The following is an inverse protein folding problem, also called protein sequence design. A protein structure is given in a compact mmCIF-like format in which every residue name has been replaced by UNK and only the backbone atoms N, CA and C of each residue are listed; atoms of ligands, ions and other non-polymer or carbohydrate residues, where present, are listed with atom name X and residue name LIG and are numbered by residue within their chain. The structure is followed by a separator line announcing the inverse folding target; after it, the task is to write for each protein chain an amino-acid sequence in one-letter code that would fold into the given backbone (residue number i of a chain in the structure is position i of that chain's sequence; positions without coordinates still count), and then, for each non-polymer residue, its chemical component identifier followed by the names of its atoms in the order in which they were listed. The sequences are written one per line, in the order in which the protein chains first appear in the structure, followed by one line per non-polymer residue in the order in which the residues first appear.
data_IF_537066053242
#
_entry.id   IF_537066053242
#
_cell.length_a   1.000
_cell.length_b   1.000
_cell.length_c   1.000
_cell.angle_alpha   90.00
_cell.angle_beta   90.00
_cell.angle_gamma   90.00
#
_symmetry.space_group_name_H-M   'P 1'
#
loop_
_entity.id
_entity.type
_entity.pdbx_description
1 polymer ?
#
# COMPACT_ATOMS: atom_id res chain seq x y z
N UNK A 1 18.98 41.15 10.48
CA UNK A 1 19.88 39.98 11.59
C UNK A 1 19.80 38.62 10.38
N UNK A 2 20.69 38.27 9.31
CA UNK A 2 20.80 36.82 9.04
C UNK A 2 21.56 36.48 10.01
N UNK A 3 20.81 34.94 10.89
CA UNK A 3 21.80 34.46 11.09
C UNK A 3 23.04 33.48 10.94
N UNK A 4 23.77 33.42 11.82
CA UNK A 4 25.36 32.91 10.91
C UNK A 4 25.06 31.60 10.49
N UNK A 5 26.01 30.85 9.81
CA UNK A 5 25.77 29.09 9.41
C UNK A 5 25.82 27.82 10.85
N UNK A 6 26.57 28.64 11.45
CA UNK A 6 26.83 27.52 12.53
C UNK A 6 25.36 27.94 13.59
N UNK A 7 24.84 29.22 13.99
CA UNK A 7 24.04 29.44 14.57
C UNK A 7 22.34 28.61 13.44
N UNK A 8 22.44 28.70 12.80
CA UNK A 8 20.97 28.21 11.83
C UNK A 8 21.51 26.63 12.05
N UNK A 9 22.93 25.65 11.83
CA UNK A 9 22.89 24.49 12.32
C UNK A 9 22.81 24.22 13.57
N UNK A 10 22.77 24.96 14.53
CA UNK A 10 22.16 24.69 15.94
C UNK A 10 21.03 24.26 16.14
N UNK A 11 19.83 25.69 15.30
CA UNK A 11 18.96 25.26 15.75
C UNK A 11 17.67 24.00 14.67
N UNK A 12 18.67 23.59 13.65
CA UNK A 12 17.82 23.19 12.55
C UNK A 12 18.75 21.06 12.95
N UNK A 13 19.80 21.05 13.91
CA UNK A 13 20.12 19.68 14.26
C UNK A 13 19.08 19.08 15.13
N UNK A 14 18.17 19.67 15.96
CA UNK A 14 17.00 18.40 16.45
C UNK A 14 16.06 18.08 15.23
N UNK A 15 15.90 18.99 14.47
CA UNK A 15 15.04 18.53 13.18
C UNK A 15 15.43 17.29 12.35
N UNK A 16 16.70 18.02 11.84
CA UNK A 16 17.64 16.64 11.85
C UNK A 16 17.56 15.54 12.06
N UNK A 17 17.23 15.34 13.29
CA UNK A 17 17.68 13.94 14.31
C UNK A 17 16.38 13.50 14.02
N UNK A 18 15.14 14.14 14.29
CA UNK A 18 13.93 13.55 14.28
C UNK A 18 13.27 12.98 13.21
N UNK A 19 13.70 13.47 11.75
CA UNK A 19 13.95 13.40 10.22
C UNK A 19 14.84 12.07 10.21
N UNK A 20 15.63 11.50 10.62
CA UNK A 20 16.49 10.30 10.55
C UNK A 20 16.25 9.46 11.90
N UNK A 21 15.47 9.76 12.67
CA UNK A 21 14.54 8.99 13.43
C UNK A 21 13.25 8.60 12.64
N UNK A 22 12.25 9.06 12.09
CA UNK A 22 11.54 9.10 10.97
C UNK A 22 11.80 8.22 10.19
N UNK A 23 12.85 8.55 9.56
CA UNK A 23 13.01 7.58 8.25
C UNK A 23 13.70 6.09 9.01
N UNK A 24 13.78 5.87 10.02
CA UNK A 24 14.66 4.96 10.75
C UNK A 24 13.40 3.50 10.34
N UNK A 25 12.38 4.33 11.46
CA UNK A 25 11.37 4.16 11.53
C UNK A 25 10.50 3.32 10.14
N UNK A 26 10.31 4.25 9.63
CA UNK A 26 9.82 3.84 7.81
C UNK A 26 10.10 3.09 7.33
N UNK A 27 11.70 2.35 7.58
CA UNK A 27 12.20 1.49 6.75
C UNK A 27 12.02 0.16 7.52
N UNK A 28 12.33 0.22 9.07
CA UNK A 28 12.08 -1.32 9.48
C UNK A 28 10.60 -1.40 9.54
N UNK A 29 9.40 -0.38 9.46
CA UNK A 29 8.20 -0.91 9.56
C UNK A 29 8.31 -1.57 7.77
N UNK A 30 8.58 -1.06 6.86
CA UNK A 30 8.61 -1.57 5.76
C UNK A 30 9.35 -2.98 5.32
N UNK A 31 10.42 -3.25 5.69
CA UNK A 31 10.58 -4.55 6.64
C UNK A 31 10.19 -5.49 7.31
N UNK A 32 9.24 -4.93 8.29
CA UNK A 32 8.02 -5.64 8.70
C UNK A 32 6.89 -6.19 7.78
N UNK A 33 6.66 -5.01 7.21
CA UNK A 33 5.57 -5.41 5.91
C UNK A 33 5.96 -6.08 5.27
N UNK A 34 7.08 -6.24 3.96
CA UNK A 34 8.08 -7.32 4.12
C UNK A 34 7.98 -8.52 4.13
N UNK A 35 8.53 -8.80 4.97
CA UNK A 35 8.84 -9.84 6.36
C UNK A 35 7.20 -10.37 5.92
N UNK A 36 6.22 -10.33 6.56
CA UNK A 36 4.87 -10.35 6.21
C UNK A 36 4.20 -10.77 5.55
N UNK A 37 4.24 -10.33 4.09
CA UNK A 37 3.96 -10.35 2.99
C UNK A 37 4.77 -11.60 2.58
N UNK A 38 5.78 -11.80 2.59
CA UNK A 38 6.78 -13.18 1.86
C UNK A 38 5.93 -14.38 2.95
N UNK A 39 6.22 -14.49 4.02
CA UNK A 39 5.87 -15.51 4.90
C UNK A 39 4.67 -15.77 5.42
N UNK A 40 3.88 -15.04 4.76
CA UNK A 40 2.38 -14.99 5.11
C UNK A 40 1.19 -15.13 4.10
N UNK A 41 1.32 -13.97 3.19
CA UNK A 41 0.34 -13.68 1.69
C UNK A 41 0.69 -14.46 0.77
N UNK A 42 0.17 -14.84 -0.37
CA UNK A 42 -0.14 -15.49 -1.31
C UNK A 42 -0.82 -14.39 -2.29
N UNK A 43 -0.38 -14.05 -3.58
CA UNK A 43 -1.03 -13.59 -4.49
C UNK A 43 -2.42 -14.00 -5.60
N UNK A 44 -2.98 -13.28 -5.49
CA UNK A 44 -4.59 -13.77 -5.93
C UNK A 44 -4.15 -13.31 -7.05
N UNK A 45 -4.79 -13.67 -8.15
CA UNK A 45 -4.53 -12.76 -9.56
C UNK A 45 -5.65 -12.17 -10.28
N UNK A 46 -5.69 -11.41 -10.66
CA UNK A 46 -6.84 -10.47 -11.06
C UNK A 46 -6.89 -10.18 -12.49
N UNK A 47 -8.24 -10.34 -13.26
CA UNK A 47 -8.60 -10.07 -14.32
C UNK A 47 -7.94 -8.86 -15.14
N UNK A 48 -7.51 -8.93 -16.34
CA UNK A 48 -6.49 -7.58 -16.61
C UNK A 48 -7.67 -6.76 -17.66
N UNK A 49 -8.34 -6.72 -17.31
CA UNK A 49 -9.56 -5.64 -18.22
C UNK A 49 -9.65 -3.99 -18.35
N UNK A 50 -8.45 -3.42 -17.55
CA UNK A 50 -8.22 -2.17 -17.11
C UNK A 50 -9.35 -1.80 -15.66
N UNK A 51 -9.91 -2.82 -14.83
CA UNK A 51 -9.91 -2.69 -13.47
C UNK A 51 -9.61 -3.30 -12.45
N UNK A 52 -8.22 -3.58 -13.08
CA UNK A 52 -7.45 -4.39 -11.98
C UNK A 52 -7.35 -3.73 -10.51
N UNK A 53 -6.94 -3.03 -10.55
CA UNK A 53 -6.57 -1.96 -9.14
C UNK A 53 -8.13 -1.99 -8.42
N UNK A 54 -9.45 -1.86 -9.05
CA UNK A 54 -11.07 -1.76 -8.15
C UNK A 54 -11.31 -3.34 -8.05
N UNK A 55 -11.11 -3.87 -8.74
CA UNK A 55 -11.02 -5.34 -8.52
C UNK A 55 -10.28 -6.34 -7.30
N UNK A 56 -8.64 -6.00 -7.63
CA UNK A 56 -7.92 -5.94 -6.09
C UNK A 56 -8.52 -5.59 -4.99
N UNK A 57 -9.04 -4.05 -4.73
CA UNK A 57 -9.37 -3.69 -3.33
C UNK A 57 -10.83 -4.55 -3.18
N UNK A 58 -11.38 -4.91 -4.03
CA UNK A 58 -12.93 -5.56 -4.12
C UNK A 58 -12.49 -6.50 -3.07
N UNK A 59 -11.55 -7.60 -3.98
CA UNK A 59 -11.32 -8.52 -2.76
C UNK A 59 -10.01 -8.90 -1.59
N UNK A 60 -9.55 -7.49 -1.65
CA UNK A 60 -9.30 -7.25 -0.47
C UNK A 60 -9.58 -6.74 0.60
N UNK A 61 -10.86 -6.20 -0.03
CA UNK A 61 -12.49 -6.33 0.96
C UNK A 61 -13.08 -7.28 1.38
N UNK A 62 -13.04 -8.48 1.14
CA UNK A 62 -13.14 -9.84 0.95
C UNK A 62 -14.72 -9.98 0.44
N UNK A 63 -14.80 -9.10 -0.62
CA UNK A 63 -15.97 -8.95 -1.64
C UNK A 63 -15.72 -9.26 -2.55
N UNK A 64 -16.57 -10.23 -4.00
CA UNK A 64 -16.45 -10.40 -5.08
C UNK A 64 -16.01 -9.50 -5.97
N UNK A 65 -15.06 -9.98 -6.87
CA UNK A 65 -14.39 -8.68 -7.83
C UNK A 65 -15.52 -8.35 -8.82
N UNK A 66 -16.38 -8.81 -9.01
CA UNK A 66 -18.03 -8.27 -9.79
C UNK A 66 -18.53 -6.98 -9.09
N UNK A 67 -18.06 -6.88 -7.63
CA UNK A 67 -18.28 -5.37 -7.21
C UNK A 67 -17.38 -3.97 -7.46
N UNK A 68 -16.57 -4.51 -8.48
CA UNK A 68 -15.54 -3.54 -9.25
C UNK A 68 -16.14 -2.28 -9.09
N UNK A 69 -17.29 -2.73 -10.26
CA UNK A 69 -17.73 -1.23 -11.13
C UNK A 69 -18.75 -0.26 -10.18
N UNK A 70 -19.03 -1.05 -8.92
CA UNK A 70 -20.03 -0.26 -7.64
C UNK A 70 -18.78 0.64 -6.90
N UNK A 71 -17.87 -0.17 -6.65
CA UNK A 71 -16.91 0.49 -6.08
C UNK A 71 -16.15 1.74 -6.87
N UNK A 72 -15.74 1.44 -8.13
CA UNK A 72 -15.29 2.53 -9.01
C UNK A 72 -15.97 3.96 -8.72
N UNK A 73 -17.75 3.49 -9.12
CA UNK A 73 -18.40 4.73 -8.80
C UNK A 73 -18.67 5.29 -7.20
N UNK A 74 -18.22 4.38 -6.56
CA UNK A 74 -18.59 5.14 -5.22
C UNK A 74 -16.54 5.74 -5.20
N UNK A 75 -15.80 5.35 -5.24
CA UNK A 75 -14.43 6.24 -5.22
C UNK A 75 -14.94 7.77 -6.25
N UNK A 76 -15.14 7.46 -7.17
CA UNK A 76 -14.98 8.52 -8.39
C UNK A 76 -16.25 9.60 -7.63
N UNK A 77 -17.06 9.13 -7.01
CA UNK A 77 -18.33 10.00 -6.57
C UNK A 77 -17.13 10.93 -5.51
N UNK A 78 -16.69 10.05 -4.71
CA UNK A 78 -15.75 10.93 -3.48
C UNK A 78 -14.68 11.39 -3.44
N UNK A 79 -13.81 11.14 -4.90
CA UNK A 79 -13.31 12.38 -5.66
C UNK A 79 -13.40 13.35 -6.25
N UNK A 80 -14.56 13.53 -6.51
CA UNK A 80 -15.43 14.56 -6.70
C UNK A 80 -15.87 15.25 -6.16
N UNK A 81 -16.10 14.98 -4.72
CA UNK A 81 -16.99 15.44 -3.85
C UNK A 81 -15.94 16.60 -2.95
N UNK A 82 -14.70 15.85 -2.38
CA UNK A 82 -13.51 16.25 -2.01
C UNK A 82 -12.52 16.87 -2.92
N UNK A 83 -12.66 17.46 -4.08
CA UNK A 83 -11.69 17.96 -4.86
C UNK A 83 -10.88 18.81 -4.39
N UNK A 84 -11.09 19.65 -2.90
CA UNK A 84 -9.94 20.39 -2.47
C UNK A 84 -8.99 19.40 -1.79
N UNK A 85 -8.91 18.34 -1.63
CA UNK A 85 -8.43 17.33 -0.88
C UNK A 85 -7.34 16.48 -1.91
N UNK A 86 -7.78 16.36 -3.39
CA UNK A 86 -7.69 15.39 -4.38
C UNK A 86 -7.29 16.33 -5.44
N UNK A 87 -7.34 17.49 -5.87
CA UNK A 87 -7.31 17.96 -7.29
C UNK A 87 -5.67 18.12 -7.54
N UNK A 88 -4.78 18.39 -6.40
CA UNK A 88 -3.24 18.35 -6.53
C UNK A 88 -2.59 16.79 -7.03
N UNK A 89 -3.10 16.06 -6.76
CA UNK A 89 -3.01 14.31 -6.64
C UNK A 89 -3.47 14.04 -8.21
N UNK A 90 -4.15 14.22 -8.74
CA UNK A 90 -5.10 13.96 -10.02
C UNK A 90 -4.17 14.90 -10.97
N UNK A 91 -4.13 15.89 -10.91
CA UNK A 91 -3.23 17.14 -11.75
C UNK A 91 -1.65 16.04 -12.10
N UNK A 92 -1.45 15.56 -10.89
CA UNK A 92 -0.01 15.20 -10.85
C UNK A 92 0.12 13.88 -11.90
N UNK A 93 -0.80 12.98 -12.13
CA UNK A 93 -1.37 12.33 -12.80
C UNK A 93 -1.90 12.45 -14.43
N UNK A 94 -2.21 13.42 -14.23
CA UNK A 94 -2.63 14.21 -15.46
C UNK A 94 -1.46 14.62 -16.12
N UNK A 95 -0.58 15.58 -15.73
CA UNK A 95 0.54 16.18 -15.80
C UNK A 95 1.78 14.47 -16.56
N UNK A 96 1.96 13.60 -15.35
CA UNK A 96 2.29 12.38 -16.06
C UNK A 96 1.93 11.66 -16.93
N UNK A 97 1.05 11.57 -17.57
CA UNK A 97 0.30 11.04 -19.16
C UNK A 97 0.73 12.03 -19.55
N UNK A 98 0.38 13.04 -19.57
CA UNK A 98 0.85 14.67 -19.98
C UNK A 98 2.25 14.42 -20.90
N UNK A 99 3.28 14.16 -20.22
CA UNK A 99 4.48 14.14 -20.11
C UNK A 99 4.97 12.49 -21.20
N UNK A 100 4.15 11.46 -20.61
CA UNK A 100 4.74 10.38 -21.28
C UNK A 100 3.83 10.10 -22.90
N UNK A 101 2.42 10.93 -23.27
CA UNK A 101 2.41 10.85 -24.12
C UNK A 101 2.89 11.57 -25.70
N UNK A 102 3.06 10.46 -26.64
CA UNK A 102 3.51 10.35 -27.60
C UNK A 102 3.34 11.11 -28.43
N UNK A 103 2.03 11.95 -28.70
CA UNK A 103 1.27 12.50 -29.34
C UNK A 103 0.36 13.62 -28.65
N UNK A 104 -0.13 15.03 -29.32
CA UNK A 104 -1.25 15.42 -28.80
C UNK A 104 -2.51 15.36 -28.76
N UNK A 105 -2.80 14.54 -29.83
CA UNK A 105 -4.01 13.41 -30.25
C UNK A 105 -4.04 12.10 -28.90
N UNK A 106 -3.21 11.95 -28.39
CA UNK A 106 -2.97 11.00 -27.38
C UNK A 106 -3.23 11.58 -25.95
N UNK A 107 -3.23 13.01 -25.68
CA UNK A 107 -3.47 13.71 -24.66
C UNK A 107 -5.21 13.46 -23.87
N UNK A 108 -5.62 12.84 -23.45
CA UNK A 108 -7.22 12.15 -23.61
C UNK A 108 -7.79 12.56 -21.97
N UNK A 109 -6.62 13.25 -21.55
CA UNK A 109 -7.45 14.23 -20.13
C UNK A 109 -6.76 15.40 -19.98
N UNK A 110 -7.54 16.31 -19.72
CA UNK A 110 -6.80 17.82 -19.69
C UNK A 110 -7.00 18.44 -18.16
N UNK A 111 -8.24 18.04 -17.80
CA UNK A 111 -8.62 18.99 -16.32
C UNK A 111 -8.62 17.24 -15.51
N UNK A 112 -8.94 18.16 -14.18
CA UNK A 112 -9.40 17.02 -12.64
C UNK A 112 -11.07 16.70 -13.43
N UNK A 113 -11.77 17.62 -14.18
CA UNK A 113 -13.32 16.91 -14.72
C UNK A 113 -13.42 16.20 -15.60
N UNK A 114 -12.21 16.65 -16.59
CA UNK A 114 -12.11 15.31 -17.56
C UNK A 114 -11.70 13.85 -16.93
N UNK A 115 -10.47 14.06 -16.28
CA UNK A 115 -10.00 13.05 -15.39
C UNK A 115 -11.54 11.58 -14.74
N UNK A 116 -12.12 12.46 -14.21
CA UNK A 116 -13.28 11.61 -12.91
C UNK A 116 -14.30 11.75 -14.66
N UNK A 117 -14.01 11.99 -15.50
CA UNK A 117 -15.21 11.44 -16.86
C UNK A 117 -14.27 10.50 -17.67
N UNK A 118 -13.30 10.17 -17.56
CA UNK A 118 -12.44 9.18 -17.85
C UNK A 118 -12.67 8.12 -17.40
N UNK A 119 -12.41 8.14 -15.69
CA UNK A 119 -12.40 7.28 -14.82
C UNK A 119 -13.86 6.53 -14.34
N UNK A 120 -15.10 7.16 -14.96
CA UNK A 120 -16.03 6.11 -15.19
C UNK A 120 -15.89 4.65 -16.23
N UNK A 121 -15.23 5.21 -16.88
CA UNK A 121 -14.66 4.03 -17.75
C UNK A 121 -14.26 2.95 -17.18
N UNK A 122 -15.09 1.36 -17.64
CA UNK A 122 -14.99 0.08 -17.19
C UNK A 122 -13.03 -0.19 -17.28
N UNK A 123 -12.59 0.13 -18.40
CA UNK A 123 -11.02 -0.14 -19.17
C UNK A 123 -10.10 0.88 -18.81
N UNK A 124 -10.62 2.32 -17.80
CA UNK A 124 -9.26 3.32 -17.68
C UNK A 124 -9.21 2.49 -15.99
N UNK A 125 -7.50 2.33 -16.71
CA UNK A 125 -6.34 2.18 -15.04
C UNK A 125 -6.62 3.30 -13.67
N UNK A 126 -7.32 2.48 -12.58
CA UNK A 126 -6.84 3.20 -11.42
C UNK A 126 -5.39 3.60 -11.22
N UNK A 127 -5.25 4.46 -10.41
CA UNK A 127 -3.91 4.73 -9.74
C UNK A 127 -4.18 5.68 -8.34
N UNK A 128 -2.66 6.47 -8.20
CA UNK A 128 -2.71 6.74 -6.39
C UNK A 128 -4.22 7.80 -5.82
N UNK A 129 -4.60 8.17 -7.10
CA UNK A 129 -5.87 9.00 -6.17
C UNK A 129 -6.85 7.67 -5.70
N UNK A 130 -7.36 6.86 -6.65
CA UNK A 130 -7.94 5.66 -6.61
C UNK A 130 -7.82 5.33 -5.41
N UNK A 131 -6.90 4.94 -5.18
CA UNK A 131 -5.64 4.30 -3.78
C UNK A 131 -6.65 4.68 -2.44
N UNK A 132 -5.80 6.67 -2.49
CA UNK A 132 -6.41 7.41 -1.27
C UNK A 132 -7.73 7.49 -1.01
N UNK A 133 -8.57 7.66 -2.28
CA UNK A 133 -10.25 7.62 -2.15
C UNK A 133 -10.25 6.51 -1.27
N UNK A 134 -10.29 5.20 -1.79
CA UNK A 134 -10.40 4.02 -0.97
C UNK A 134 -10.00 3.72 0.45
N UNK A 135 -9.10 4.19 0.71
CA UNK A 135 -8.30 4.21 2.30
C UNK A 135 -9.42 4.72 2.61
N UNK A 136 -9.65 5.77 2.46
CA UNK A 136 -10.44 6.69 3.08
C UNK A 136 -12.23 6.28 2.96
N UNK A 137 -12.68 5.71 1.99
CA UNK A 137 -14.11 5.47 2.17
C UNK A 137 -13.72 3.94 3.15
N UNK A 138 -13.19 3.22 2.99
CA UNK A 138 -13.34 1.90 4.02
C UNK A 138 -12.52 2.11 5.51
N UNK A 139 -11.98 2.72 5.67
CA UNK A 139 -11.08 3.56 7.09
C UNK A 139 -9.80 2.59 7.04
N UNK A 140 -9.58 2.23 6.07
CA UNK A 140 -9.06 0.91 5.54
C UNK A 140 -7.03 1.11 5.32
N UNK A 141 -6.35 0.78 5.89
CA UNK A 141 -4.61 1.16 5.02
C UNK A 141 -4.49 0.06 3.85
N UNK A 142 -3.84 0.77 3.35
CA UNK A 142 -3.75 0.35 1.66
C UNK A 142 -2.39 0.35 1.61
N UNK A 143 -1.76 -0.99 1.27
CA UNK A 143 -0.39 -1.38 1.43
C UNK A 143 0.35 -1.82 -0.17
N UNK A 144 0.87 -1.23 -1.14
CA UNK A 144 0.99 -1.63 -2.53
C UNK A 144 2.43 -1.73 -2.45
N UNK A 145 2.72 -2.99 -2.77
CA UNK A 145 3.86 -3.82 -3.10
C UNK A 145 4.15 -3.98 -4.45
N UNK A 146 5.54 -4.03 -4.84
CA UNK A 146 6.11 -4.63 -6.23
C UNK A 146 6.98 -5.62 -5.79
N UNK A 147 6.40 -6.62 -7.10
CA UNK A 147 7.08 -7.97 -7.21
C UNK A 147 9.01 -7.95 -8.02
N UNK A 148 10.01 -7.86 -7.24
CA UNK A 148 11.09 -8.07 -7.60
C UNK A 148 11.30 -9.86 -7.66
N UNK A 149 11.92 -10.01 -8.65
CA UNK A 149 12.54 -11.26 -9.59
C UNK A 149 11.76 -12.05 -9.65
N UNK A 150 12.29 -13.31 -10.52
CA UNK A 150 11.21 -14.71 -10.72
C UNK A 150 11.75 -15.87 -9.79
N UNK A 151 10.55 -17.09 -10.06
CA UNK A 151 10.90 -17.97 -9.32
C UNK A 151 11.09 -18.11 -7.82
N UNK A 152 12.25 -18.27 -7.19
CA UNK A 152 12.74 -19.03 -6.14
C UNK A 152 13.62 -17.37 -5.30
N UNK A 153 13.82 -16.42 -6.45
CA UNK A 153 14.56 -15.20 -6.01
C UNK A 153 12.97 -14.07 -5.71
N UNK A 154 11.88 -14.55 -5.93
CA UNK A 154 11.16 -13.51 -6.09
C UNK A 154 10.82 -13.13 -4.35
N UNK A 155 10.85 -11.57 -4.77
CA UNK A 155 10.42 -11.01 -3.30
C UNK A 155 9.55 -9.48 -3.65
N UNK A 156 9.58 -9.13 -2.52
CA UNK A 156 8.24 -7.94 -2.32
C UNK A 156 9.00 -6.40 -1.83
N UNK A 157 8.85 -5.91 -2.73
CA UNK A 157 9.08 -3.93 -2.02
C UNK A 157 8.00 -3.53 -1.99
N UNK A 158 7.94 -2.66 -0.79
CA UNK A 158 6.99 -1.75 -0.63
C UNK A 158 7.56 -0.35 -0.99
N UNK A 159 6.12 -0.40 -2.20
CA UNK A 159 6.27 0.77 -2.86
C UNK A 159 5.32 1.88 -2.02
N UNK A 160 4.28 2.21 -1.62
CA UNK A 160 3.32 3.36 -1.05
C UNK A 160 2.70 2.53 -0.12
N UNK A 161 2.44 3.16 1.54
CA UNK A 161 1.55 2.85 2.37
C UNK A 161 0.89 4.23 2.51
N UNK A 162 -0.69 3.32 2.21
CA UNK A 162 -1.82 5.27 2.12
C UNK A 162 -2.33 4.31 3.75
N UNK A 163 -2.81 5.58 4.53
CA UNK A 163 -3.44 5.23 5.67
C UNK A 163 -4.40 6.17 5.89
N UNK A 164 -5.68 6.21 6.42
CA UNK A 164 -6.56 6.76 6.28
C UNK A 164 -6.48 7.75 7.20
N UNK A 165 -6.97 9.22 7.55
CA UNK A 165 -7.56 10.00 8.00
C UNK A 165 -7.43 9.53 9.46
N UNK A 166 -8.89 8.60 9.40
CA UNK A 166 -9.35 7.75 10.58
C UNK A 166 -9.28 6.39 10.52
N UNK A 167 -8.10 5.74 11.00
CA UNK A 167 -7.96 4.45 11.11
C UNK A 167 -8.91 3.71 12.10
N UNK A 168 -9.59 2.51 11.74
CA UNK A 168 -10.13 1.74 12.56
C UNK A 168 -8.90 0.86 12.70
N UNK A 169 -9.09 0.35 14.39
CA UNK A 169 -8.59 -1.70 14.27
C UNK A 169 -9.16 -2.63 13.97
N UNK A 170 -10.39 -2.28 13.48
CA UNK A 170 -11.36 -3.59 13.11
C UNK A 170 -11.18 -3.81 11.66
N UNK A 171 -10.54 -2.66 10.86
CA UNK A 171 -10.57 -2.49 9.49
C UNK A 171 -9.66 -3.81 9.08
N UNK A 172 -9.73 -3.92 7.45
CA UNK A 172 -8.68 -4.77 7.12
C UNK A 172 -7.68 -4.49 6.68
N UNK A 173 -6.30 -4.54 6.61
CA UNK A 173 -5.25 -3.89 5.72
C UNK A 173 -5.18 -4.17 4.72
N UNK A 174 -5.32 -3.38 3.13
CA UNK A 174 -5.24 -4.62 1.71
C UNK A 174 -3.79 -4.29 1.40
N UNK A 175 -3.22 -5.42 1.24
CA UNK A 175 -2.21 -5.77 -0.04
C UNK A 175 -2.12 -5.88 -1.26
N UNK A 176 -2.35 -5.20 -1.58
CA UNK A 176 -2.19 -4.75 -3.38
C UNK A 176 -0.81 -4.89 -3.55
N UNK A 177 -0.66 -6.21 -5.20
CA UNK A 177 0.46 -6.50 -5.85
C UNK A 177 0.66 -5.56 -7.21
N UNK A 178 1.61 -4.58 -7.36
CA UNK A 178 1.96 -4.15 -8.68
C UNK A 178 2.99 -4.76 -9.43
N UNK A 179 2.28 -5.34 -10.45
CA UNK A 179 3.49 -6.65 -11.38
C UNK A 179 3.26 -5.42 -12.71
N UNK A 180 4.71 -5.43 -13.16
CA UNK A 180 4.58 -4.75 -14.62
C UNK A 180 4.41 -3.60 -15.15
N UNK A 181 4.82 -2.50 -13.67
CA UNK A 181 4.00 -1.34 -13.82
C UNK A 181 2.75 -1.19 -14.78
N UNK A 182 2.02 -1.90 -15.01
CA UNK A 182 0.81 -2.04 -15.18
C UNK A 182 -0.69 -2.72 -14.49
N UNK A 183 -0.14 -3.66 -13.77
CA UNK A 183 -1.19 -4.51 -13.37
C UNK A 183 -0.77 -4.95 -11.83
N UNK A 184 -2.54 -4.55 -11.60
CA UNK A 184 -2.33 -5.21 -9.76
C UNK A 184 -3.12 -6.50 -9.66
N UNK A 185 -2.62 -7.20 -8.83
CA UNK A 185 -3.23 -8.14 -8.28
C UNK A 185 -3.11 -7.76 -6.84
N UNK A 186 -4.10 -8.80 -6.02
CA UNK A 186 -4.17 -8.80 -4.51
C UNK A 186 -3.28 -9.62 -3.88
N UNK A 187 -2.86 -9.50 -2.63
CA UNK A 187 -1.98 -10.29 -1.73
C UNK A 187 -3.58 -10.57 -0.71
N UNK A 188 -3.43 -11.91 -0.23
CA UNK A 188 -4.36 -12.40 0.64
C UNK A 188 -3.35 -13.26 1.50
N UNK A 189 -3.97 -13.40 2.81
CA UNK A 189 -3.98 -14.32 3.87
C UNK A 189 -3.83 -15.49 3.36
N UNK A 190 -2.80 -16.09 3.43
CA UNK A 190 -2.55 -18.11 3.15
C UNK A 190 -2.92 -18.56 4.62
N UNK A 191 -3.77 -19.07 4.45
CA UNK A 191 -4.23 -19.70 5.64
C UNK A 191 -3.35 -20.90 5.55
N UNK A 192 -2.98 -21.68 5.18
CA UNK A 192 -2.78 -22.57 5.31
C UNK A 192 -0.84 -22.71 6.34
N UNK A 193 -0.28 -21.86 5.11
CA UNK A 193 1.38 -21.42 5.72
C UNK A 193 1.07 -20.50 7.28
N UNK A 194 -0.03 -19.60 7.59
CA UNK A 194 -0.37 -18.93 8.70
C UNK A 194 -0.80 -19.92 9.83
N UNK A 195 -1.17 -21.38 9.95
CA UNK A 195 -1.66 -22.23 10.52
C UNK A 195 -0.23 -22.91 10.63
N UNK A 196 0.75 -23.07 9.72
CA UNK A 196 1.60 -23.86 9.93
C UNK A 196 2.62 -22.77 11.09
N UNK A 197 2.83 -22.05 10.66
CA UNK A 197 3.77 -20.58 11.14
C UNK A 197 3.32 -20.25 12.64
N UNK A 198 1.64 -20.74 13.04
CA UNK A 198 1.10 -20.42 14.02
C UNK A 198 1.48 -21.39 15.37
N UNK A 199 2.01 -23.29 14.70
CA UNK A 199 2.26 -24.19 15.33
C UNK A 199 3.80 -24.40 15.74
N UNK A 200 4.25 -24.01 14.26
CA UNK A 200 6.29 -23.96 14.89
C UNK A 200 6.11 -22.94 16.00
N UNK A 201 5.61 -21.46 15.87
CA UNK A 201 6.00 -20.76 17.28
C UNK A 201 5.58 -21.22 18.39
N UNK A 202 4.40 -22.04 18.40
CA UNK A 202 4.11 -22.34 20.01
C UNK A 202 5.27 -23.68 20.09
N UNK A 203 5.48 -24.39 19.20
CA UNK A 203 6.75 -25.47 19.63
C UNK A 203 8.06 -24.48 20.12
N UNK A 204 7.75 -23.57 19.50
CA UNK A 204 9.59 -23.34 19.75
C UNK A 204 9.30 -22.40 21.33
N UNK A 205 8.14 -22.04 21.51
CA UNK A 205 8.14 -21.25 22.68
C UNK A 205 7.94 -22.31 23.96
N UNK A 206 7.32 -23.24 23.66
CA UNK A 206 7.26 -24.73 24.37
C UNK A 206 8.53 -24.84 24.83
N UNK A 207 9.55 -25.29 24.11
CA UNK A 207 11.17 -25.56 24.33
C UNK A 207 12.01 -24.86 24.69
N UNK A 208 11.55 -23.51 23.97
CA UNK A 208 12.44 -21.90 24.91
C UNK A 208 11.76 -22.38 26.31
N UNK A 209 10.84 -22.35 26.91
CA UNK A 209 10.30 -22.33 28.24
C UNK A 209 10.80 -23.76 29.30
N UNK A 210 10.95 -25.02 28.70
CA UNK A 210 11.47 -25.98 29.03
C UNK A 210 12.70 -26.04 29.16
N UNK A 211 13.65 -25.19 28.44
CA UNK A 211 15.23 -24.76 28.48
C UNK A 211 15.22 -23.60 29.60
N UNK A 212 14.13 -22.97 29.96
CA UNK A 212 14.11 -21.57 30.89
C UNK A 212 14.36 -22.21 32.05
N UNK A 213 13.51 -23.58 32.25
CA UNK A 213 13.27 -24.09 33.41
C UNK A 213 14.17 -25.49 34.34
N UNK A 214 14.86 -25.63 33.47
CA UNK A 214 16.55 -26.50 33.40
C UNK A 214 17.60 -25.50 33.93
N UNK A 215 17.82 -24.16 33.68
CA UNK A 215 19.05 -23.58 33.92
C UNK A 215 18.66 -23.25 35.32
N UNK A 216 17.23 -23.57 35.96
CA UNK A 216 17.00 -23.10 37.54
C UNK A 216 17.81 -23.98 38.41
N UNK A 217 17.77 -24.82 38.24
CA UNK A 217 18.23 -26.32 39.05
C UNK A 217 19.73 -26.69 39.25
N UNK A 218 20.19 -25.99 38.40
CA UNK A 218 21.99 -26.19 38.23
C UNK A 218 22.50 -24.96 39.41
N UNK A 219 21.66 -24.16 40.10
CA UNK A 219 22.51 -23.00 41.04
C UNK A 219 22.02 -23.37 42.54
N UNK A 220 21.97 -24.48 42.67
CA UNK A 220 21.48 -24.85 44.07
C UNK A 220 22.46 -25.47 44.60
#
# INVERSE_FOLDING_TARGET
RVYGGEERDAIMAPVHQSMRQLRQLSETLCDMIQAYVEANCKRVAIHGDGSCLFRSITRGLDRPETEHFKLRKAILKYLGEHLDKYALTIEDVIATEYANAVSAEMRRVKTVRDYLQHMQRSTSYGDRPEILAAAEIFQAAIVTVHTIGYGADKRYNVHEIVIPSELSPKRPVIFLNHTGAQHYNVLLPDLEKLTENVKLRKEQEEEQAELSCEEVDDIV
#
